data_IF_970690604970
#
_entry.id   IF_970690604970
#
_cell.length_a   1.000
_cell.length_b   1.000
_cell.length_c   1.000
_cell.angle_alpha   90.00
_cell.angle_beta   90.00
_cell.angle_gamma   90.00
#
_symmetry.space_group_name_H-M   'P 1'
#
loop_
_entity.id
_entity.type
_entity.pdbx_description
1 polymer ?
#
# COMPACT_ATOMS: atom_id res chain seq x y z
N UNK A 1 -63.46 40.51 9.58
CA UNK A 1 -62.21 39.82 9.17
C UNK A 1 -61.21 40.73 8.77
N UNK A 2 -60.41 41.78 8.89
CA UNK A 2 -59.58 41.32 8.13
C UNK A 2 -58.06 40.39 8.75
N UNK A 3 -57.62 39.56 7.74
CA UNK A 3 -56.82 38.97 8.02
C UNK A 3 -55.31 39.77 8.19
N UNK A 4 -54.31 39.12 9.18
CA UNK A 4 -53.07 39.94 9.46
C UNK A 4 -52.10 38.65 8.81
N UNK A 5 -51.80 38.81 7.47
CA UNK A 5 -50.44 38.06 6.93
C UNK A 5 -49.72 38.32 7.38
N UNK A 6 -49.22 37.60 8.45
CA UNK A 6 -47.37 37.88 8.90
C UNK A 6 -46.45 37.44 8.19
N UNK A 7 -45.89 38.22 7.33
CA UNK A 7 -44.83 38.13 6.21
C UNK A 7 -43.49 37.68 7.18
N UNK A 8 -43.07 36.80 7.19
CA UNK A 8 -42.07 36.16 8.00
C UNK A 8 -40.87 36.98 6.84
N UNK A 9 -39.88 37.60 7.38
CA UNK A 9 -38.83 38.42 6.81
C UNK A 9 -37.81 37.40 6.11
N UNK A 10 -37.51 37.01 5.00
CA UNK A 10 -36.65 36.43 4.35
C UNK A 10 -35.62 36.78 4.73
N UNK A 11 -34.56 36.13 5.69
CA UNK A 11 -33.39 36.53 6.38
C UNK A 11 -32.19 36.78 5.14
N UNK A 12 -31.89 37.48 4.95
CA UNK A 12 -30.76 37.60 3.74
C UNK A 12 -29.43 37.59 4.23
N UNK A 13 -28.91 36.44 4.67
CA UNK A 13 -28.01 35.67 5.29
C UNK A 13 -26.79 36.87 4.37
N UNK A 14 -26.05 37.65 5.06
CA UNK A 14 -24.80 38.42 4.52
C UNK A 14 -24.43 37.28 3.38
N UNK A 15 -23.76 38.46 2.49
CA UNK A 15 -23.19 37.68 1.35
C UNK A 15 -21.54 36.84 1.70
N UNK A 16 -21.11 37.58 3.02
CA UNK A 16 -19.67 37.04 3.75
C UNK A 16 -20.38 36.17 4.48
N UNK A 17 -21.00 35.82 5.19
CA UNK A 17 -21.48 34.40 5.76
C UNK A 17 -21.72 33.34 5.14
N UNK A 18 -22.43 33.38 3.84
CA UNK A 18 -22.29 32.66 2.60
C UNK A 18 -21.46 32.16 2.15
N UNK A 19 -19.74 33.10 2.21
CA UNK A 19 -18.86 32.79 2.03
C UNK A 19 -18.34 32.09 2.84
N UNK A 20 -17.87 32.17 3.79
CA UNK A 20 -17.66 31.50 5.18
C UNK A 20 -18.31 30.23 5.03
N UNK A 21 -19.19 29.70 5.27
CA UNK A 21 -19.96 28.65 4.67
C UNK A 21 -19.85 27.93 3.86
N UNK A 22 -19.33 28.37 2.44
CA UNK A 22 -18.82 27.65 1.33
C UNK A 22 -17.26 27.59 1.27
N UNK A 23 -16.79 28.33 2.01
CA UNK A 23 -15.53 28.10 2.03
C UNK A 23 -15.32 26.36 3.71
N UNK A 24 -16.07 26.64 4.44
CA UNK A 24 -15.57 25.93 5.45
C UNK A 24 -16.41 24.59 5.10
N UNK A 25 -17.26 24.29 4.16
CA UNK A 25 -17.66 23.09 3.64
C UNK A 25 -16.70 22.39 2.25
N UNK A 26 -15.92 23.48 1.73
CA UNK A 26 -14.95 23.07 0.73
C UNK A 26 -13.53 22.30 1.67
N UNK A 27 -13.21 22.77 2.90
CA UNK A 27 -12.21 22.50 3.49
C UNK A 27 -12.43 21.48 4.10
N UNK A 28 -14.08 21.02 4.55
CA UNK A 28 -14.15 19.73 5.59
C UNK A 28 -14.59 18.62 3.90
N UNK A 29 -15.15 18.74 2.73
CA UNK A 29 -14.87 17.60 1.85
C UNK A 29 -13.23 17.43 1.32
N UNK A 30 -12.70 18.30 1.48
CA UNK A 30 -11.23 18.08 0.96
C UNK A 30 -10.47 17.49 2.40
N UNK A 31 -11.05 17.51 3.41
CA UNK A 31 -10.18 16.82 4.81
C UNK A 31 -10.93 15.32 4.72
N UNK A 32 -12.56 15.38 4.05
CA UNK A 32 -13.06 14.15 4.20
C UNK A 32 -12.52 13.27 3.17
N UNK A 33 -12.14 13.97 2.00
CA UNK A 33 -11.67 12.57 0.97
C UNK A 33 -10.08 12.71 1.07
N UNK A 34 -9.63 13.64 1.80
CA UNK A 34 -8.17 12.84 2.03
C UNK A 34 -8.41 11.69 3.24
N UNK A 35 -8.81 11.69 3.95
CA UNK A 35 -9.07 10.78 5.20
C UNK A 35 -9.67 9.65 4.49
N UNK A 36 -10.38 9.37 3.67
CA UNK A 36 -11.02 8.58 3.09
C UNK A 36 -10.26 7.85 2.48
N UNK A 37 -9.71 8.67 1.50
CA UNK A 37 -8.32 8.21 0.70
C UNK A 37 -6.97 7.87 1.67
N UNK A 38 -6.72 8.14 2.60
CA UNK A 38 -6.12 7.75 3.18
C UNK A 38 -6.23 6.15 4.20
N UNK A 39 -7.48 6.29 4.78
CA UNK A 39 -8.22 4.80 4.92
C UNK A 39 -7.91 3.69 3.77
N UNK A 40 -8.39 4.18 3.20
CA UNK A 40 -8.75 3.33 1.66
C UNK A 40 -7.37 2.90 1.19
N UNK A 41 -6.01 3.45 1.31
CA UNK A 41 -4.65 2.73 1.62
C UNK A 41 -4.05 2.34 1.91
N UNK A 42 -4.89 1.54 3.37
CA UNK A 42 -5.45 0.24 4.28
C UNK A 42 -4.14 -0.46 4.53
N UNK A 43 -3.30 0.13 5.51
CA UNK A 43 -2.38 -0.20 6.17
C UNK A 43 -2.71 -0.57 7.75
N UNK A 44 -3.97 -0.14 8.06
CA UNK A 44 -4.52 0.49 9.35
C UNK A 44 -4.53 -0.83 10.56
N UNK A 45 -4.19 -1.67 9.65
CA UNK A 45 -4.21 -3.54 11.03
C UNK A 45 -3.38 -4.31 10.83
N UNK A 46 -2.22 -4.19 9.93
CA UNK A 46 -1.53 -5.00 9.32
C UNK A 46 -0.26 -5.09 10.99
N UNK A 47 0.08 -6.24 11.20
CA UNK A 47 0.68 -6.87 12.23
C UNK A 47 2.28 -6.92 11.82
N UNK A 48 3.11 -6.44 11.80
CA UNK A 48 4.28 -6.19 11.38
C UNK A 48 5.25 -7.14 11.79
N UNK A 49 5.98 -8.31 11.19
CA UNK A 49 7.14 -9.06 11.87
C UNK A 49 8.74 -8.22 10.70
N UNK A 50 9.66 -8.34 11.81
CA UNK A 50 10.72 -7.89 11.38
C UNK A 50 11.56 -9.09 10.84
N UNK A 51 11.98 -8.81 9.65
CA UNK A 51 12.97 -9.40 8.45
C UNK A 51 13.65 -10.66 9.35
N UNK A 52 14.41 -11.49 8.68
CA UNK A 52 15.55 -12.28 8.84
C UNK A 52 16.73 -10.94 8.52
N UNK A 53 17.66 -10.87 9.33
CA UNK A 53 19.38 -10.20 8.73
C UNK A 53 20.14 -10.95 7.97
N UNK A 54 20.39 -10.43 6.37
CA UNK A 54 21.17 -11.28 6.06
C UNK A 54 19.90 -11.83 4.33
N UNK A 55 19.28 -11.86 4.56
CA UNK A 55 18.56 -12.01 2.98
C UNK A 55 18.69 -10.97 2.30
N UNK A 56 19.17 -11.71 1.05
CA UNK A 56 19.16 -10.87 -0.33
C UNK A 56 18.53 -11.32 -1.61
N UNK A 57 17.27 -10.84 -1.92
CA UNK A 57 15.97 -10.92 -2.76
C UNK A 57 17.06 -11.13 -4.33
N UNK A 58 18.06 -10.23 -4.33
CA UNK A 58 18.54 -10.26 -5.69
C UNK A 58 19.46 -11.51 -6.11
N UNK A 59 19.86 -12.45 -4.66
CA UNK A 59 20.21 -13.62 -4.72
C UNK A 59 19.22 -15.23 -5.06
N UNK A 60 17.82 -15.40 -4.33
CA UNK A 60 17.00 -16.03 -4.10
C UNK A 60 16.16 -15.69 -3.09
N UNK A 61 15.45 -16.57 -3.07
CA UNK A 61 13.95 -16.57 -2.23
C UNK A 61 14.50 -16.20 -0.51
N UNK A 62 13.83 -15.42 -0.12
CA UNK A 62 14.00 -15.12 1.24
C UNK A 62 12.95 -15.19 2.16
N UNK A 63 12.92 -15.79 3.27
CA UNK A 63 12.15 -16.18 4.32
C UNK A 63 12.08 -15.54 5.11
N UNK A 64 10.63 -14.95 6.14
CA UNK A 64 10.86 -14.33 7.33
C UNK A 64 9.75 -14.27 7.97
N UNK A 65 9.64 -14.26 9.22
CA UNK A 65 8.52 -14.92 10.24
C UNK A 65 6.86 -14.19 10.02
N UNK A 66 6.25 -14.62 9.90
CA UNK A 66 4.99 -14.46 10.13
C UNK A 66 3.82 -14.64 11.80
N UNK A 67 4.87 -14.44 12.54
CA UNK A 67 3.77 -14.28 13.67
C UNK A 67 3.61 -16.04 14.11
N UNK A 68 3.28 -16.07 15.36
CA UNK A 68 2.97 -17.42 15.57
C UNK A 68 3.35 -18.70 15.26
N UNK A 69 4.87 -19.01 15.04
CA UNK A 69 5.31 -20.08 14.19
C UNK A 69 5.15 -20.16 12.75
N UNK A 70 4.17 -19.08 12.00
CA UNK A 70 4.08 -18.90 10.72
C UNK A 70 5.14 -18.53 10.20
N UNK A 71 5.44 -18.77 8.75
CA UNK A 71 6.73 -18.11 8.14
C UNK A 71 5.91 -18.03 6.67
N UNK A 72 6.76 -16.79 6.01
CA UNK A 72 6.48 -16.24 4.59
C UNK A 72 7.90 -16.45 4.02
N UNK A 73 7.86 -16.73 2.50
CA UNK A 73 8.84 -17.19 1.30
C UNK A 73 8.94 -16.14 0.40
N UNK A 74 9.55 -15.06 0.27
CA UNK A 74 9.41 -14.19 -0.89
C UNK A 74 10.24 -14.46 -1.69
N UNK A 75 9.95 -15.01 -3.02
CA UNK A 75 11.24 -14.47 -4.25
C UNK A 75 10.84 -13.86 -5.23
N UNK A 76 11.71 -13.22 -5.61
CA UNK A 76 11.49 -11.87 -7.28
C UNK A 76 11.66 -12.29 -8.37
N UNK A 77 12.50 -14.08 -8.51
CA UNK A 77 12.77 -14.58 -9.53
C UNK A 77 14.23 -14.00 -10.08
N UNK A 78 14.66 -12.83 -9.49
CA UNK A 78 16.27 -12.65 -9.95
C UNK A 78 16.94 -13.57 -9.97
N UNK A 79 17.84 -13.41 -11.06
CA UNK A 79 19.03 -13.56 -11.02
C UNK A 79 20.37 -13.20 -11.20
N UNK A 80 20.55 -12.38 -10.18
CA UNK A 80 21.15 -10.97 -9.50
C UNK A 80 20.70 -9.98 -9.72
N UNK A 81 21.09 -8.43 -10.16
CA UNK A 81 20.80 -7.51 -10.03
C UNK A 81 19.24 -7.26 -10.33
N UNK A 82 18.43 -6.86 -9.29
CA UNK A 82 17.39 -6.42 -10.23
C UNK A 82 17.52 -4.75 -10.51
N UNK A 83 16.54 -4.73 -11.98
CA UNK A 83 16.36 -3.62 -12.43
C UNK A 83 15.09 -2.71 -12.36
N UNK A 84 15.09 -1.51 -12.39
CA UNK A 84 14.11 -0.57 -12.32
C UNK A 84 13.59 -0.75 -14.18
N UNK A 85 11.92 -0.86 -14.04
CA UNK A 85 11.07 -0.76 -15.20
C UNK A 85 11.69 -2.23 -16.15
N UNK A 86 11.77 -3.39 -15.34
CA UNK A 86 11.91 -4.83 -15.45
C UNK A 86 11.29 -5.36 -14.96
N UNK A 87 10.30 -6.25 -15.34
CA UNK A 87 9.09 -7.14 -14.73
C UNK A 87 9.66 -8.31 -14.30
N UNK A 88 9.38 -8.33 -12.61
CA UNK A 88 9.72 -8.83 -11.89
C UNK A 88 8.55 -10.18 -11.15
N UNK A 89 9.21 -11.48 -11.77
CA UNK A 89 8.01 -12.56 -11.20
C UNK A 89 8.22 -12.69 -9.67
N UNK A 90 7.12 -12.32 -8.82
CA UNK A 90 7.14 -13.02 -7.87
C UNK A 90 6.23 -13.73 -6.94
N UNK A 91 7.07 -14.89 -6.17
CA UNK A 91 6.17 -15.76 -5.44
C UNK A 91 6.11 -16.02 -4.46
N UNK A 92 5.56 -16.12 -3.12
CA UNK A 92 5.14 -15.78 -2.49
C UNK A 92 4.36 -17.13 -1.49
N UNK A 93 5.86 -18.18 -0.86
CA UNK A 93 4.77 -19.09 0.24
C UNK A 93 4.59 -19.25 1.51
N UNK A 94 3.80 -19.42 1.58
CA UNK A 94 3.25 -19.25 3.47
C UNK A 94 3.54 -20.63 4.18
N UNK A 95 3.70 -20.29 5.34
CA UNK A 95 3.67 -22.14 6.11
C UNK A 95 3.04 -21.53 7.15
N UNK A 96 2.00 -22.46 7.59
CA UNK A 96 1.42 -22.47 9.21
C UNK A 96 0.38 -21.45 9.31
N UNK A 97 -0.01 -20.67 7.97
CA UNK A 97 -1.07 -19.55 7.99
C UNK A 97 -1.75 -20.14 6.94
N UNK A 98 -2.98 -19.88 6.82
CA UNK A 98 -3.68 -19.99 5.43
C UNK A 98 -4.35 -18.76 5.09
N UNK A 99 -4.10 -18.19 4.03
CA UNK A 99 -4.28 -16.83 3.70
C UNK A 99 -5.72 -16.72 2.84
N UNK A 100 -6.33 -15.56 2.50
CA UNK A 100 -7.57 -14.92 1.65
C UNK A 100 -6.99 -14.50 0.50
N UNK A 101 -5.59 -13.79 0.82
CA UNK A 101 -5.57 -13.10 -0.08
C UNK A 101 -4.02 -12.50 0.32
N UNK A 102 -3.19 -12.02 -0.88
CA UNK A 102 -1.85 -11.63 -0.75
C UNK A 102 -1.24 -10.93 -1.37
N UNK A 103 -0.59 -9.75 -0.92
CA UNK A 103 -0.70 -8.52 -1.60
C UNK A 103 0.91 -7.89 -1.15
N UNK A 104 1.66 -7.68 -2.69
CA UNK A 104 2.99 -6.95 -1.89
C UNK A 104 3.08 -5.62 -2.66
N UNK A 105 3.76 -4.82 -1.62
CA UNK A 105 3.68 -3.66 -2.12
C UNK A 105 5.65 -3.44 -2.27
N UNK A 106 5.87 -2.53 -2.87
CA UNK A 106 7.37 -1.69 -3.54
C UNK A 106 6.87 -0.38 -2.93
N UNK A 107 7.71 -0.11 -2.20
CA UNK A 107 8.12 1.40 -1.27
C UNK A 107 9.53 1.42 -1.69
N UNK A 108 9.74 3.24 -1.70
CA UNK A 108 11.45 3.57 -1.79
C UNK A 108 11.79 3.56 0.08
N UNK A 109 12.92 3.18 0.07
CA UNK A 109 13.14 3.72 1.46
C UNK A 109 13.72 5.29 1.84
N UNK A 110 14.58 5.52 0.78
CA UNK A 110 14.68 6.85 1.29
C UNK A 110 14.48 7.79 0.34
N UNK A 111 13.76 7.60 -0.48
CA UNK A 111 12.56 8.55 -0.75
C UNK A 111 11.33 8.15 -0.98
N UNK A 112 10.38 9.55 -1.34
CA UNK A 112 9.13 9.00 -1.53
C UNK A 112 8.44 8.58 -3.02
N UNK A 113 8.76 7.11 -3.08
CA UNK A 113 8.50 7.21 -4.98
C UNK A 113 7.24 6.82 -4.98
N UNK A 114 6.57 6.59 -4.20
CA UNK A 114 4.92 6.58 -4.41
C UNK A 114 4.74 4.27 -3.39
N UNK A 115 3.44 4.52 -3.80
CA UNK A 115 3.14 3.26 -3.33
C UNK A 115 2.75 2.30 -4.83
N UNK A 116 3.45 0.92 -5.00
CA UNK A 116 3.50 0.06 -5.86
C UNK A 116 2.87 -0.91 -5.02
N UNK A 117 1.79 -1.45 -5.57
CA UNK A 117 0.74 -2.40 -4.45
C UNK A 117 0.53 -3.36 -5.83
N UNK A 118 0.92 -4.74 -5.76
CA UNK A 118 0.61 -5.78 -6.48
C UNK A 118 -0.08 -7.28 -5.86
N UNK A 119 -1.29 -7.29 -6.08
CA UNK A 119 -2.33 -8.67 -5.47
C UNK A 119 -1.39 -9.65 -6.11
N UNK A 120 -1.21 -10.82 -5.36
CA UNK A 120 -0.68 -11.86 -6.13
C UNK A 120 -2.24 -12.89 -6.33
N UNK A 121 -2.32 -13.93 -7.38
CA UNK A 121 -3.56 -14.75 -7.78
C UNK A 121 -2.50 -16.29 -6.97
N UNK A 122 -3.35 -16.95 -5.98
CA UNK A 122 -3.16 -18.04 -5.41
C UNK A 122 -3.10 -19.32 -6.79
N UNK A 123 -2.07 -19.80 -6.70
CA UNK A 123 -1.93 -20.75 -7.57
C UNK A 123 -2.63 -22.49 -6.86
N UNK A 124 -2.56 -23.62 -7.70
CA UNK A 124 -3.00 -24.25 -7.62
C UNK A 124 -1.60 -25.41 -6.62
N UNK A 125 -0.61 -25.04 -6.45
CA UNK A 125 0.32 -25.97 -5.64
C UNK A 125 0.34 -24.57 -3.97
N UNK A 126 -0.76 -23.96 -3.64
CA UNK A 126 -0.65 -22.92 -2.72
C UNK A 126 -0.41 -21.95 -2.59
N UNK A 127 0.97 -21.80 -3.14
CA UNK A 127 1.52 -20.19 -3.99
C UNK A 127 0.80 -19.03 -4.20
N UNK A 128 1.19 -18.11 -3.90
CA UNK A 128 0.72 -17.10 -3.94
C UNK A 128 1.60 -16.13 -5.21
N UNK A 129 1.46 -16.48 -6.61
CA UNK A 129 1.91 -15.45 -7.83
C UNK A 129 1.46 -14.49 -8.38
N UNK A 130 2.74 -13.72 -9.50
CA UNK A 130 2.14 -12.70 -9.93
C UNK A 130 3.05 -11.94 -10.43
N UNK A 131 3.05 -10.36 -11.22
CA UNK A 131 4.40 -9.97 -11.81
C UNK A 131 4.07 -8.21 -11.25
N UNK A 132 5.22 -7.66 -10.61
CA UNK A 132 5.89 -6.71 -10.34
C UNK A 132 6.92 -5.87 -11.03
N UNK A 133 7.02 -4.48 -10.99
CA UNK A 133 7.89 -4.10 -11.79
C UNK A 133 7.94 -2.74 -10.89
N UNK A 134 9.45 -2.30 -10.46
CA UNK A 134 10.16 -1.06 -9.88
C UNK A 134 10.12 0.03 -10.50
N UNK A 135 9.34 1.46 -10.28
CA UNK A 135 9.19 2.07 -11.34
C UNK A 135 10.53 2.96 -11.48
N UNK A 136 10.44 4.06 -12.41
CA UNK A 136 12.17 4.90 -12.79
C UNK A 136 12.94 4.72 -11.36
N UNK A 137 14.11 4.65 -11.31
CA UNK A 137 14.83 4.90 -10.45
C UNK A 137 15.81 6.44 -11.07
N UNK A 138 15.70 7.30 -10.15
CA UNK A 138 16.19 8.60 -10.31
C UNK A 138 17.96 8.04 -10.33
N UNK A 139 18.43 7.61 -9.38
CA UNK A 139 20.02 7.19 -8.95
C UNK A 139 20.18 6.05 -9.25
N UNK A 140 21.71 5.58 -9.56
CA UNK A 140 22.26 4.22 -9.85
C UNK A 140 21.68 3.70 -9.45
N UNK A 141 21.53 3.28 -8.01
CA UNK A 141 21.48 2.08 -6.91
C UNK A 141 20.56 2.77 -6.18
N UNK A 142 19.25 2.08 -5.92
CA UNK A 142 18.32 3.05 -4.93
C UNK A 142 17.63 1.77 -4.21
N UNK A 143 17.24 1.76 -3.13
CA UNK A 143 17.32 1.27 -2.08
C UNK A 143 15.52 1.06 -1.64
N UNK A 144 14.53 -0.07 -1.74
CA UNK A 144 13.46 -0.41 -1.52
C UNK A 144 12.96 -1.81 -0.86
N UNK A 145 12.14 -1.27 -0.38
CA UNK A 145 11.42 -2.62 0.35
C UNK A 145 10.03 -2.56 0.07
N UNK A 146 10.11 -4.39 0.05
CA UNK A 146 8.85 -5.07 -0.48
C UNK A 146 8.47 -5.62 0.78
N UNK A 147 7.08 -4.77 0.89
CA UNK A 147 5.92 -5.80 1.87
C UNK A 147 5.35 -6.44 1.71
N UNK A 148 5.16 -7.52 2.09
CA UNK A 148 4.44 -8.86 1.98
C UNK A 148 3.11 -8.87 2.93
N UNK A 149 1.90 -8.25 2.66
CA UNK A 149 0.77 -7.89 3.25
C UNK A 149 -0.36 -9.53 3.37
N UNK A 150 -0.15 -10.00 3.92
CA UNK A 150 -0.92 -11.42 3.79
C UNK A 150 -2.62 -11.21 5.18
N UNK A 151 -3.43 -11.76 4.26
CA UNK A 151 -5.02 -11.15 5.12
C UNK A 151 -5.48 -12.79 5.02
N UNK A 152 -6.15 -13.18 6.32
CA UNK A 152 -6.60 -14.31 6.75
C UNK A 152 -7.74 -13.85 7.80
N UNK A 153 -8.95 -13.87 7.23
CA UNK A 153 -10.08 -13.72 8.03
C UNK A 153 -10.27 -12.47 8.18
N UNK A 154 -10.44 -11.95 9.47
CA UNK A 154 -10.34 -10.80 9.73
C UNK A 154 -8.94 -10.10 10.69
N UNK A 155 -7.65 -11.05 10.25
CA UNK A 155 -6.30 -10.71 10.36
C UNK A 155 -5.33 -10.21 9.42
N UNK A 156 -4.28 -9.37 9.67
CA UNK A 156 -3.52 -8.64 8.61
C UNK A 156 -2.49 -9.16 9.04
N UNK A 157 -1.28 -9.76 8.28
CA UNK A 157 0.11 -10.17 8.81
C UNK A 157 1.17 -9.61 8.04
N UNK A 158 2.13 -9.31 8.14
CA UNK A 158 3.10 -8.71 7.41
C UNK A 158 4.43 -8.25 7.71
N UNK A 159 5.45 -9.35 6.72
CA UNK A 159 6.67 -9.14 6.69
C UNK A 159 7.36 -7.93 5.89
N UNK A 160 8.60 -7.15 5.46
CA UNK A 160 9.14 -6.66 4.58
C UNK A 160 10.40 -7.16 4.17
N UNK A 161 11.39 -7.33 3.16
CA UNK A 161 12.53 -7.50 2.93
C UNK A 161 12.89 -6.38 2.44
N UNK A 162 13.99 -5.81 2.46
CA UNK A 162 14.88 -4.82 2.01
C UNK A 162 15.70 -5.34 0.82
N UNK A 163 15.67 -4.40 -0.20
CA UNK A 163 16.87 -4.86 -1.37
C UNK A 163 17.36 -3.61 -2.35
N UNK A 164 18.25 -4.08 -2.82
CA UNK A 164 18.75 -2.88 -3.93
C UNK A 164 18.19 -2.82 -5.43
N UNK A 165 18.19 -1.82 -6.01
CA UNK A 165 17.79 -1.60 -7.45
C UNK A 165 18.53 -1.32 -8.15
N UNK A 166 18.62 -1.42 -9.41
CA UNK A 166 19.38 -0.38 -10.31
C UNK A 166 18.63 0.31 -11.28
N UNK A 167 19.52 1.17 -11.50
CA UNK A 167 18.35 2.06 -13.07
C UNK A 167 18.55 1.13 -13.86
N UNK A 168 17.40 1.06 -14.57
CA UNK A 168 17.20 0.47 -16.00
C UNK A 168 18.01 1.25 -17.36
N UNK A 169 19.02 0.95 -18.27
CA UNK A 169 19.86 1.25 -18.85
C UNK A 169 18.98 1.37 -20.07
N UNK A 170 18.23 0.85 -20.57
CA UNK A 170 17.30 1.79 -21.86
C UNK A 170 17.23 2.92 -22.00
#
# INVERSE_FOLDING_TARGET
>A
MPTSVSSDPAISRPPLLRLLVLFTLGTVAVALWYLTSYSLRGDDNVRWYVEETGCELSQGPCRAPLGEGASLTLDLGAEGEIRALELLPMSVALEGVEADSVVVDFIGRDMDMGLHRYPLARQADGAFRGEGQIPICTEAVMPWRARVIVTSGDHRLGSGFNFEVERSRL
#
